data_IF_999469201518
#
_entry.id   IF_999469201518
#
_cell.length_a   1.000
_cell.length_b   1.000
_cell.length_c   1.000
_cell.angle_alpha   90.00
_cell.angle_beta   90.00
_cell.angle_gamma   90.00
#
_symmetry.space_group_name_H-M   'P 1'
#
loop_
_entity.id
_entity.type
_entity.pdbx_description
1 polymer ?
#
# COMPACT_ATOMS: atom_id res chain seq x y z
N UNK A 1 -17.35 -4.12 4.86
CA UNK A 1 -16.16 -5.07 3.40
C UNK A 1 -15.09 -5.22 4.28
N UNK A 2 -14.82 -6.79 4.31
CA UNK A 2 -13.78 -7.98 4.43
C UNK A 2 -12.38 -7.42 3.99
N UNK A 3 -11.72 -7.07 4.64
CA UNK A 3 -10.24 -6.62 3.70
C UNK A 3 -10.09 -8.07 3.39
N UNK A 4 -9.23 -8.09 2.56
CA UNK A 4 -8.85 -9.05 1.85
C UNK A 4 -7.04 -9.03 2.19
N UNK A 5 -6.82 -10.70 2.65
CA UNK A 5 -4.87 -10.63 2.72
C UNK A 5 -3.85 -11.15 1.87
N UNK A 6 -3.70 -9.97 1.51
CA UNK A 6 -3.13 -10.60 0.25
C UNK A 6 -1.58 -11.39 0.75
N UNK A 7 -1.42 -12.42 0.05
CA UNK A 7 0.07 -13.56 0.55
C UNK A 7 0.49 -13.69 -0.94
N UNK A 8 1.76 -13.74 -1.09
CA UNK A 8 2.54 -14.47 -2.19
C UNK A 8 2.78 -16.15 -2.00
N UNK A 9 3.17 -16.92 -2.72
CA UNK A 9 3.07 -18.44 -2.71
C UNK A 9 4.22 -18.31 -2.47
N UNK A 10 3.81 -19.08 -1.07
CA UNK A 10 5.23 -19.80 0.14
C UNK A 10 5.06 -19.49 0.80
N UNK A 11 4.26 -17.95 1.45
CA UNK A 11 4.41 -16.99 2.45
C UNK A 11 3.92 -17.67 3.57
N UNK A 12 4.45 -17.73 4.65
CA UNK A 12 2.95 -18.11 5.71
C UNK A 12 2.84 -17.02 6.21
N UNK A 13 1.34 -16.68 7.54
CA UNK A 13 1.25 -15.95 8.14
C UNK A 13 0.59 -16.12 9.33
N UNK A 14 0.26 -15.87 10.48
CA UNK A 14 0.06 -16.48 12.13
C UNK A 14 -1.22 -15.73 12.02
N UNK A 15 -2.61 -16.00 12.02
CA UNK A 15 -3.74 -15.16 12.34
C UNK A 15 -3.59 -14.89 14.19
N UNK A 16 -4.03 -13.94 14.53
CA UNK A 16 -3.80 -13.46 15.89
C UNK A 16 -5.21 -12.71 15.78
N UNK A 17 -5.81 -13.93 16.80
CA UNK A 17 -7.57 -13.82 16.83
C UNK A 17 -7.69 -14.61 18.65
N UNK A 18 -9.04 -13.41 18.75
CA UNK A 18 -9.19 -13.41 20.12
C UNK A 18 -10.56 -13.63 20.65
N UNK A 19 -11.36 -14.36 21.17
CA UNK A 19 -12.66 -14.36 21.53
C UNK A 19 -12.63 -13.37 22.42
N UNK A 20 -14.24 -12.62 21.78
CA UNK A 20 -15.00 -11.96 22.66
C UNK A 20 -16.41 -12.21 22.88
N UNK A 21 -16.81 -12.50 24.34
CA UNK A 21 -15.81 -11.28 25.62
C UNK A 21 -14.44 -12.40 26.16
N UNK A 22 -13.59 -11.99 26.82
CA UNK A 22 -12.47 -13.01 26.79
C UNK A 22 -12.95 -13.88 28.10
N UNK A 23 -13.42 -14.01 28.63
CA UNK A 23 -14.12 -15.14 29.95
C UNK A 23 -14.97 -16.07 28.94
N UNK A 24 -15.02 -16.14 27.68
CA UNK A 24 -16.56 -16.99 27.01
C UNK A 24 -15.99 -18.77 27.71
N UNK A 25 -16.84 -19.63 28.12
CA UNK A 25 -16.81 -21.38 28.69
C UNK A 25 -15.98 -21.84 27.88
N UNK A 26 -16.09 -21.95 26.18
CA UNK A 26 -16.12 -22.56 25.57
C UNK A 26 -15.05 -21.98 23.95
N UNK A 27 -14.14 -21.54 24.25
CA UNK A 27 -13.16 -20.89 23.24
C UNK A 27 -12.70 -21.75 22.23
N UNK A 28 -13.28 -22.67 22.07
CA UNK A 28 -12.58 -23.88 21.01
C UNK A 28 -13.03 -23.33 19.73
N UNK A 29 -12.31 -22.55 18.88
CA UNK A 29 -12.55 -22.30 17.89
C UNK A 29 -11.62 -23.43 16.53
N UNK A 30 -12.61 -23.32 15.56
CA UNK A 30 -11.81 -24.15 14.63
C UNK A 30 -11.64 -23.49 13.20
N UNK A 31 -10.77 -23.39 12.62
CA UNK A 31 -10.28 -22.63 11.41
C UNK A 31 -9.73 -23.80 10.04
N UNK A 32 -10.89 -23.53 9.16
CA UNK A 32 -10.94 -24.48 7.60
C UNK A 32 -10.68 -23.42 6.59
N UNK A 33 -10.27 -24.06 5.32
CA UNK A 33 -10.18 -23.05 4.42
C UNK A 33 -10.99 -23.77 3.43
N UNK A 34 -11.28 -23.00 2.60
CA UNK A 34 -12.53 -23.31 1.52
C UNK A 34 -11.79 -23.86 0.56
N UNK A 35 -10.11 -23.69 0.33
CA UNK A 35 -9.69 -24.68 -0.70
C UNK A 35 -8.00 -24.66 -0.23
N UNK A 36 -7.86 -25.68 0.36
CA UNK A 36 -6.42 -26.42 1.00
C UNK A 36 -5.92 -26.26 -0.04
N UNK A 37 -5.80 -26.41 -1.37
CA UNK A 37 -4.57 -26.32 -2.42
C UNK A 37 -4.16 -25.19 -2.53
N UNK A 38 -4.99 -24.31 -2.47
CA UNK A 38 -4.76 -22.76 -2.52
C UNK A 38 -4.16 -22.11 -1.18
N UNK A 39 -4.99 -22.21 -0.09
CA UNK A 39 -4.44 -21.78 1.38
C UNK A 39 -4.55 -23.17 2.28
N UNK A 40 -3.72 -23.64 2.75
CA UNK A 40 -3.71 -24.08 3.93
C UNK A 40 -3.78 -23.37 5.81
N UNK A 41 -4.68 -23.80 6.44
CA UNK A 41 -5.09 -23.22 7.75
C UNK A 41 -4.63 -24.70 8.67
N UNK A 42 -3.75 -24.34 10.07
CA UNK A 42 -3.83 -25.14 11.22
C UNK A 42 -4.59 -24.52 12.05
N UNK A 43 -4.86 -25.46 13.35
CA UNK A 43 -5.53 -24.91 14.43
C UNK A 43 -4.54 -24.20 15.16
N UNK A 44 -3.38 -23.82 15.01
CA UNK A 44 -2.57 -22.69 16.08
C UNK A 44 -2.50 -21.35 15.16
N UNK A 45 -3.14 -21.40 14.12
CA UNK A 45 -3.87 -20.27 13.29
C UNK A 45 -2.60 -19.92 12.17
N UNK A 46 -1.75 -20.50 11.50
CA UNK A 46 -0.51 -20.88 10.77
C UNK A 46 -1.48 -21.25 9.48
N UNK A 47 -1.54 -19.93 8.08
CA UNK A 47 -1.72 -19.93 6.91
C UNK A 47 -0.75 -20.05 6.71
N UNK A 48 -0.81 -21.05 5.31
CA UNK A 48 0.29 -21.22 4.43
C UNK A 48 -0.24 -21.23 3.00
N UNK A 49 0.15 -19.85 1.88
CA UNK A 49 -0.08 -19.52 0.29
C UNK A 49 0.93 -20.60 0.10
N UNK A 50 -0.35 -21.68 -0.74
CA UNK A 50 0.14 -22.47 -1.72
C UNK A 50 0.24 -22.47 -3.49
N UNK A 51 -1.13 -22.06 -4.03
CA UNK A 51 -1.20 -21.59 -5.37
C UNK A 51 -1.55 -20.59 -5.46
N UNK A 52 -1.57 -20.27 -6.49
CA UNK A 52 -2.43 -18.83 -6.69
C UNK A 52 -3.61 -18.92 -7.18
N UNK A 53 -4.07 -17.88 -6.38
CA UNK A 53 -5.64 -18.13 -5.97
C UNK A 53 -6.60 -17.28 -5.39
N UNK A 54 -7.67 -17.76 -5.18
CA UNK A 54 -8.53 -17.00 -3.86
C UNK A 54 -8.76 -18.21 -3.12
N UNK A 55 -8.94 -18.11 -1.69
CA UNK A 55 -9.47 -19.13 -0.28
C UNK A 55 -10.18 -18.26 0.08
N UNK A 56 -11.06 -18.52 1.40
CA UNK A 56 -11.72 -18.24 2.50
C UNK A 56 -11.19 -19.19 3.85
N UNK A 57 -10.65 -18.20 4.46
CA UNK A 57 -10.55 -18.96 6.26
C UNK A 57 -11.95 -18.74 6.87
N UNK A 58 -12.40 -19.56 7.50
CA UNK A 58 -13.40 -19.49 8.39
C UNK A 58 -13.12 -20.01 9.32
N UNK A 59 -13.62 -18.89 10.29
CA UNK A 59 -13.24 -19.11 12.36
C UNK A 59 -14.77 -19.58 12.64
N UNK A 60 -14.85 -20.82 12.82
CA UNK A 60 -16.06 -21.36 13.20
C UNK A 60 -15.87 -21.53 14.84
N UNK A 61 -16.91 -21.78 15.84
CA UNK A 61 -17.32 -22.15 17.03
C UNK A 61 -17.16 -23.89 16.83
N UNK A 62 -16.95 -24.70 17.37
CA UNK A 62 -17.21 -26.51 17.42
C UNK A 62 -18.41 -26.07 18.20
N UNK A 63 -18.90 -25.74 19.60
CA UNK A 63 -20.37 -26.15 19.79
C UNK A 63 -21.42 -25.67 18.59
N UNK A 64 -21.21 -24.44 18.09
CA UNK A 64 -22.47 -24.08 17.66
C UNK A 64 -22.39 -24.24 15.74
N UNK A 65 -21.51 -24.85 15.06
CA UNK A 65 -21.95 -25.05 13.62
C UNK A 65 -21.47 -23.31 12.92
N UNK A 66 -21.23 -22.53 13.84
CA UNK A 66 -21.44 -21.15 12.66
C UNK A 66 -20.13 -20.41 12.70
N UNK A 67 -19.91 -19.91 11.31
CA UNK A 67 -18.66 -19.30 10.58
C UNK A 67 -19.09 -17.71 12.10
N UNK A 68 -18.02 -17.57 12.63
CA UNK A 68 -18.17 -16.68 13.07
C UNK A 68 -17.76 -15.34 12.40
N UNK A 69 -16.32 -15.23 11.30
CA UNK A 69 -15.52 -14.70 10.87
C UNK A 69 -15.16 -15.46 9.50
N UNK A 70 -14.94 -14.53 8.31
CA UNK A 70 -14.45 -14.99 7.01
C UNK A 70 -13.64 -14.27 6.60
N UNK A 71 -12.28 -14.59 6.45
CA UNK A 71 -11.12 -13.87 5.88
C UNK A 71 -10.83 -14.18 5.08
N UNK A 72 -10.93 -13.54 3.83
CA UNK A 72 -10.56 -13.66 2.04
C UNK A 72 -9.37 -13.58 2.29
N UNK A 73 -8.57 -14.40 1.32
CA UNK A 73 -6.87 -14.88 0.99
C UNK A 73 -6.74 -14.74 -0.15
N UNK A 74 -5.69 -13.74 -0.94
CA UNK A 74 -5.80 -13.71 -2.17
C UNK A 74 -4.30 -14.10 -2.13
N UNK A 75 -4.09 -15.21 -2.78
CA UNK A 75 -2.67 -15.33 -3.32
C UNK A 75 -2.01 -15.39 -4.57
N UNK A 76 -0.94 -14.71 -4.77
CA UNK A 76 -0.79 -13.76 -6.06
C UNK A 76 1.06 -14.20 -5.98
N UNK A 77 0.94 -14.30 -7.53
CA UNK A 77 2.74 -14.68 -7.79
C UNK A 77 4.04 -14.03 -6.91
N UNK A 78 4.78 -14.84 -6.57
CA UNK A 78 5.99 -13.79 -5.99
C UNK A 78 6.56 -12.98 -7.31
N UNK A 79 6.80 -11.78 -7.07
CA UNK A 79 7.36 -10.85 -7.54
C UNK A 79 8.87 -11.00 -8.01
N UNK A 80 9.39 -10.94 -9.33
CA UNK A 80 10.45 -11.35 -10.53
C UNK A 80 11.06 -9.61 -10.63
N UNK A 81 10.34 -8.58 -9.96
CA UNK A 81 11.04 -7.51 -10.45
C UNK A 81 10.28 -5.94 -10.13
N UNK A 82 10.63 -5.48 -9.12
CA UNK A 82 9.87 -3.85 -8.92
C UNK A 82 11.09 -3.46 -9.63
N UNK A 83 10.31 -1.90 -9.87
CA UNK A 83 10.68 -0.99 -10.74
C UNK A 83 10.24 0.43 -9.96
N UNK A 84 10.77 1.39 -9.75
CA UNK A 84 10.56 2.90 -9.27
C UNK A 84 10.96 3.97 -10.55
N UNK A 85 9.80 5.03 -10.82
CA UNK A 85 10.43 5.83 -11.40
C UNK A 85 10.85 7.34 -10.43
N UNK A 86 11.71 7.76 -11.07
CA UNK A 86 12.20 8.94 -10.41
C UNK A 86 10.78 10.33 -10.16
N UNK A 87 10.93 11.11 -9.32
CA UNK A 87 9.93 11.71 -9.08
C UNK A 87 10.28 13.23 -8.59
N UNK A 88 9.53 14.35 -9.45
CA UNK A 88 9.66 15.65 -9.21
C UNK A 88 8.59 16.38 -8.37
N UNK A 89 8.68 17.53 -7.25
CA UNK A 89 7.18 17.75 -6.65
C UNK A 89 8.00 18.81 -6.44
N UNK A 90 7.25 20.06 -5.99
CA UNK A 90 7.33 21.10 -5.00
C UNK A 90 7.17 21.04 -3.43
N UNK A 91 8.06 21.90 -2.57
CA UNK A 91 8.08 21.46 -1.29
C UNK A 91 6.21 22.19 -0.67
N UNK A 92 5.95 21.40 -0.20
CA UNK A 92 4.52 21.29 0.81
C UNK A 92 3.41 20.20 -0.02
N UNK A 93 3.98 20.02 -1.55
CA UNK A 93 3.36 18.98 -2.07
C UNK A 93 3.49 17.51 -1.69
N UNK A 94 2.55 17.02 -2.03
CA UNK A 94 2.72 15.57 -2.24
C UNK A 94 2.34 14.66 -3.53
N UNK A 95 2.76 13.54 -4.21
CA UNK A 95 2.72 12.48 -4.72
C UNK A 95 2.67 10.88 -4.94
N UNK A 96 1.40 10.37 -5.16
CA UNK A 96 1.59 8.78 -4.51
C UNK A 96 2.49 8.43 -6.02
N UNK A 97 2.96 7.18 -5.46
CA UNK A 97 4.30 6.83 -6.58
C UNK A 97 3.64 5.52 -6.70
N UNK A 98 3.77 4.47 -7.69
CA UNK A 98 3.40 3.45 -8.27
C UNK A 98 4.48 2.46 -8.32
N UNK A 99 5.11 1.23 -7.30
CA UNK A 99 5.71 0.62 -7.87
C UNK A 99 4.93 -0.36 -9.13
N UNK A 100 6.18 -0.26 -10.38
CA UNK A 100 5.66 -1.42 -11.37
C UNK A 100 6.46 -3.26 -10.76
N UNK A 101 5.76 -3.55 -10.74
CA UNK A 101 5.71 -5.22 -10.24
C UNK A 101 5.61 -6.25 -11.57
N UNK A 102 6.88 -7.20 -11.74
CA UNK A 102 6.90 -8.24 -12.58
C UNK A 102 6.66 -9.65 -11.80
N UNK A 103 5.83 -10.42 -12.52
CA UNK A 103 4.31 -10.15 -13.41
C UNK A 103 3.28 -9.20 -12.61
N UNK A 104 3.09 -8.46 -13.82
CA UNK A 104 1.51 -7.19 -12.99
C UNK A 104 0.67 -7.60 -12.08
N UNK A 105 0.36 -8.82 -12.01
CA UNK A 105 -0.28 -9.46 -10.87
C UNK A 105 0.29 -9.97 -9.56
N UNK A 106 1.77 -9.79 -9.89
CA UNK A 106 2.62 -10.12 -8.56
C UNK A 106 2.19 -9.35 -7.06
N UNK A 107 2.96 -10.12 -6.17
CA UNK A 107 2.24 -9.28 -5.03
C UNK A 107 3.35 -8.23 -4.84
N UNK A 108 2.13 -7.17 -3.88
CA UNK A 108 2.56 -5.69 -4.52
C UNK A 108 2.28 -5.02 -2.85
N UNK A 109 2.67 -5.73 -1.98
CA UNK A 109 2.96 -4.81 -0.18
C UNK A 109 4.61 -4.75 -0.05
N UNK A 110 4.62 -3.67 0.18
CA UNK A 110 6.01 -3.18 0.19
C UNK A 110 6.16 -2.28 1.26
N UNK A 111 7.55 -2.58 2.17
CA UNK A 111 8.11 -1.27 3.18
C UNK A 111 8.50 -0.28 2.63
N UNK A 112 8.46 1.04 2.37
CA UNK A 112 8.93 2.37 2.26
C UNK A 112 10.13 2.88 3.26
N UNK A 113 11.08 3.61 2.88
CA UNK A 113 12.28 4.39 3.57
C UNK A 113 12.42 5.47 2.47
N UNK A 114 12.39 6.48 3.53
CA UNK A 114 13.43 7.84 2.91
C UNK A 114 14.83 7.36 3.36
N UNK A 115 15.79 7.70 2.79
CA UNK A 115 17.39 8.13 3.11
C UNK A 115 17.33 9.96 4.20
N UNK A 116 16.35 10.53 3.52
CA UNK A 116 16.80 12.08 4.12
C UNK A 116 14.65 12.33 4.26
N UNK A 117 14.47 12.48 5.68
CA UNK A 117 13.52 12.66 6.00
C UNK A 117 12.97 14.24 5.53
N UNK A 118 13.68 15.04 5.96
CA UNK A 118 14.04 16.57 5.89
C UNK A 118 13.73 16.87 4.59
N UNK A 119 14.14 16.43 3.68
CA UNK A 119 13.83 16.38 2.28
C UNK A 119 12.27 16.41 2.24
N UNK A 120 12.51 14.64 1.69
CA UNK A 120 11.06 14.23 1.34
C UNK A 120 10.58 13.11 2.40
N UNK A 121 9.41 12.52 2.75
CA UNK A 121 8.77 11.72 3.31
C UNK A 121 8.16 10.43 2.65
N UNK A 122 8.03 9.16 2.68
CA UNK A 122 7.25 8.21 2.39
C UNK A 122 6.71 7.88 3.22
N UNK A 123 4.83 7.77 2.99
CA UNK A 123 3.93 6.58 3.60
C UNK A 123 4.13 5.42 3.09
N UNK A 124 3.26 4.10 3.61
CA UNK A 124 3.05 3.04 3.69
C UNK A 124 2.38 2.77 2.16
N UNK A 125 1.25 3.71 1.72
CA UNK A 125 0.96 3.62 0.65
C UNK A 125 1.47 4.14 -0.30
N UNK A 126 2.93 4.30 -0.35
CA UNK A 126 3.82 5.21 -1.27
C UNK A 126 3.49 6.96 -1.78
N UNK A 127 2.69 7.51 -1.17
CA UNK A 127 2.50 8.60 -0.92
C UNK A 127 4.10 9.44 -0.26
N UNK A 128 4.38 10.41 -1.28
CA UNK A 128 5.70 11.29 -1.23
C UNK A 128 5.36 12.63 -0.63
N UNK A 129 6.17 12.91 0.79
CA UNK A 129 5.67 14.43 0.84
C UNK A 129 6.71 15.33 0.72
N UNK A 130 6.85 16.10 -0.26
CA UNK A 130 8.00 17.18 -0.08
C UNK A 130 7.85 17.94 0.57
N UNK A 131 9.10 18.31 1.76
CA UNK A 131 9.16 18.65 3.11
C UNK A 131 10.11 20.50 2.50
N UNK A 132 11.23 19.93 1.90
CA UNK A 132 12.32 20.99 1.83
C UNK A 132 12.83 20.58 0.40
N UNK A 133 13.64 22.06 -0.53
CA UNK A 133 14.46 21.87 -1.42
C UNK A 133 15.38 21.06 -1.38
N UNK A 134 15.57 19.98 -1.92
CA UNK A 134 16.77 19.52 -2.26
C UNK A 134 17.02 17.58 -2.49
N UNK A 135 17.60 16.69 -2.50
CA UNK A 135 17.26 15.57 -2.99
C UNK A 135 17.12 14.23 -2.05
N UNK A 136 16.46 13.57 -2.12
CA UNK A 136 16.10 12.78 -1.14
C UNK A 136 15.89 10.96 -2.02
N UNK A 137 16.76 9.59 -1.24
CA UNK A 137 16.49 8.96 -2.13
C UNK A 137 15.04 7.90 -1.26
N UNK A 138 14.27 7.35 -2.11
CA UNK A 138 12.96 6.27 -2.02
C UNK A 138 13.56 5.38 -1.99
N UNK A 139 13.55 3.95 -1.26
CA UNK A 139 13.93 2.92 -1.56
C UNK A 139 12.19 2.25 -0.81
N UNK A 140 11.97 1.54 -2.15
CA UNK A 140 10.69 0.48 -1.69
C UNK A 140 11.66 -1.17 -1.78
N UNK A 141 11.07 -2.23 -0.63
CA UNK A 141 11.23 -3.33 -0.55
C UNK A 141 9.85 -4.21 -0.57
N UNK A 142 10.14 -5.51 -1.41
CA UNK A 142 9.43 -6.48 -1.20
C UNK A 142 8.83 -7.20 0.03
N UNK A 143 7.94 -7.40 0.60
CA UNK A 143 7.66 -8.37 2.00
C UNK A 143 7.19 -9.63 0.75
N UNK A 144 7.12 -9.86 -0.10
CA UNK A 144 6.90 -11.40 -0.25
C UNK A 144 7.95 -12.33 0.06
N UNK A 145 9.35 -12.35 0.51
CA UNK A 145 10.67 -12.70 0.39
C UNK A 145 11.75 -13.03 -0.93
N UNK A 146 10.93 -12.33 -1.63
CA UNK A 146 11.99 -12.17 -3.10
C UNK A 146 13.14 -11.40 -2.60
N UNK A 147 13.29 -10.14 -1.95
CA UNK A 147 14.05 -9.67 -0.83
C UNK A 147 14.52 -8.76 -2.29
N UNK A 148 13.54 -8.49 -3.36
CA UNK A 148 13.64 -7.02 -4.08
C UNK A 148 13.70 -5.82 -3.76
N UNK A 149 14.14 -4.97 -3.89
CA UNK A 149 14.44 -3.23 -3.75
C UNK A 149 14.63 -2.48 -5.09
N UNK A 150 13.80 -1.73 -5.15
CA UNK A 150 14.10 -0.50 -5.94
C UNK A 150 14.28 0.76 -5.16
N UNK A 151 14.13 1.42 -6.26
CA UNK A 151 14.79 3.37 -5.59
C UNK A 151 14.80 4.14 -6.06
N UNK A 152 14.13 5.26 -5.81
CA UNK A 152 14.10 6.45 -6.99
C UNK A 152 14.29 7.75 -6.13
N UNK A 153 15.13 8.42 -6.78
CA UNK A 153 15.38 9.88 -6.89
C UNK A 153 14.32 11.07 -6.58
N UNK A 154 13.51 11.70 -5.51
CA UNK A 154 12.55 12.28 -5.16
C UNK A 154 13.71 13.95 -5.24
N UNK A 155 13.08 14.93 -6.08
CA UNK A 155 13.60 16.12 -6.40
C UNK A 155 12.78 16.67 -5.87
N UNK A 156 13.14 17.77 -4.61
CA UNK A 156 12.27 18.58 -4.33
C UNK A 156 12.36 20.17 -4.33
N UNK A 157 11.86 20.70 -5.47
CA UNK A 157 11.66 21.86 -5.74
C UNK A 157 11.00 23.27 -5.03
N UNK A 158 11.65 23.89 -4.81
CA UNK A 158 11.64 25.49 -4.34
C UNK A 158 9.99 25.77 -4.90
N UNK A 159 9.51 26.35 -4.10
CA UNK A 159 8.46 27.28 -4.62
C UNK A 159 8.70 28.67 -5.02
N UNK A 160 8.71 29.34 -5.96
CA UNK A 160 8.92 30.85 -6.02
C UNK A 160 7.67 30.98 -6.58
N UNK A 161 6.96 32.46 -5.26
CA UNK A 161 6.10 33.03 -5.85
C UNK A 161 5.55 33.98 -6.71
N UNK A 162 5.12 34.48 -7.42
CA UNK A 162 5.12 35.44 -8.48
C UNK A 162 4.92 36.96 -7.49
N UNK A 163 5.87 37.43 -7.12
CA UNK A 163 5.87 38.95 -6.64
C UNK A 163 5.33 39.99 -7.62
N UNK A 164 5.07 39.83 -8.52
CA UNK A 164 4.67 41.10 -9.54
C UNK A 164 4.70 40.45 -11.50
N UNK A 165 3.08 41.05 -11.82
CA UNK A 165 2.75 40.82 -13.20
C UNK A 165 2.79 41.93 -13.65
N UNK A 166 3.59 42.35 -14.49
CA UNK A 166 3.68 43.40 -15.27
C UNK A 166 3.50 43.16 -16.98
N UNK A 167 2.31 44.09 -17.33
CA UNK A 167 2.25 43.91 -18.91
C UNK A 167 3.16 44.57 -19.53
N UNK A 168 3.35 43.76 -20.35
CA UNK A 168 4.19 44.33 -21.35
C UNK A 168 3.96 45.28 -22.24
N UNK A 169 3.09 46.18 -22.42
CA UNK A 169 1.98 46.88 -23.51
C UNK A 169 1.46 48.20 -22.42
N UNK A 170 1.72 49.68 -21.97
CA UNK A 170 0.96 50.35 -22.00
C UNK A 170 0.02 50.78 -22.74
N UNK A 171 -1.50 50.37 -22.41
CA UNK A 171 -2.41 51.11 -23.61
C UNK A 171 -3.63 50.01 -24.53
N UNK A 172 -4.42 49.50 -23.45
CA UNK A 172 -5.65 49.03 -23.91
C UNK A 172 -6.55 49.98 -22.74
N UNK A 173 -7.21 51.29 -23.01
CA UNK A 173 -8.02 51.85 -22.44
C UNK A 173 -9.00 50.82 -23.10
N UNK A 174 -9.56 50.10 -22.15
CA UNK A 174 -10.83 50.15 -22.19
C UNK A 174 -11.74 50.65 -21.98
N UNK A 175 -12.22 51.66 -22.95
CA UNK A 175 -13.08 52.22 -22.68
C UNK A 175 -14.38 52.07 -22.29
N UNK A 176 -14.81 51.91 -21.42
CA UNK A 176 -16.31 50.86 -20.80
C UNK A 176 -17.27 52.39 -21.35
N UNK A 177 -17.78 51.29 -22.71
CA UNK A 177 -19.03 52.70 -23.41
C UNK A 177 -19.73 52.94 -22.31
N UNK A 178 -20.40 54.27 -22.19
CA UNK A 178 -21.33 54.79 -21.77
C UNK A 178 -22.94 54.07 -22.34
N UNK A 179 -23.46 53.56 -21.08
CA UNK A 179 -25.22 53.34 -22.18
C UNK A 179 -25.61 54.63 -21.66
N UNK A 180 -26.53 55.06 -22.94
CA UNK A 180 -27.10 56.02 -22.96
C UNK A 180 -28.29 55.56 -22.98
#
# INVERSE_FOLDING_TARGET
VGSSLPLAVGMDFVLDYKPVPENVTNPEITLTSSDENVVSVSQDGRVTAKMIGKAYINLSQSTAFETLKTIEVQVMPVATAIELENVELFEGTNKKVIVNVTPSDGYNVFDWKSDNEEVATVADDGTITGKKPGTANISVSSQDGSQLTATAVVTVKEVIPIDKITLSEPGYDMMIGDKT
#
